data_IF_553148981415
#
_entry.id   IF_553148981415
#
_cell.length_a   1.000
_cell.length_b   1.000
_cell.length_c   1.000
_cell.angle_alpha   90.00
_cell.angle_beta   90.00
_cell.angle_gamma   90.00
#
_symmetry.space_group_name_H-M   'P 1'
#
loop_
_entity.id
_entity.type
_entity.pdbx_description
1 polymer ?
#
# COMPACT_ATOMS: atom_id res chain seq x y z
N UNK A 1 -22.72 12.82 46.56
CA UNK A 1 -23.02 12.60 45.40
C UNK A 1 -22.71 10.98 44.33
N UNK A 2 -23.45 9.87 43.81
CA UNK A 2 -23.16 9.06 43.24
C UNK A 2 -22.79 9.59 42.09
N UNK A 3 -22.08 8.39 40.78
CA UNK A 3 -21.54 8.75 39.95
C UNK A 3 -22.89 8.92 38.79
N UNK A 4 -22.64 10.43 37.77
CA UNK A 4 -23.92 10.54 37.53
C UNK A 4 -24.09 11.91 37.85
N UNK A 5 -23.88 12.61 39.20
CA UNK A 5 -23.85 13.59 39.53
C UNK A 5 -22.77 14.28 40.51
N UNK A 6 -22.85 15.76 40.61
CA UNK A 6 -21.85 16.33 40.79
C UNK A 6 -22.37 17.41 41.86
N UNK A 7 -21.56 18.46 42.85
CA UNK A 7 -21.51 19.14 43.57
C UNK A 7 -20.76 20.04 43.60
N UNK A 8 -21.45 21.30 42.73
CA UNK A 8 -20.39 22.51 42.55
C UNK A 8 -20.13 22.97 44.03
N UNK A 9 -20.94 23.29 44.93
CA UNK A 9 -20.84 23.89 46.38
C UNK A 9 -19.91 22.91 47.05
N UNK A 10 -18.55 22.97 48.05
CA UNK A 10 -18.63 21.88 49.76
C UNK A 10 -19.90 22.73 50.66
N UNK A 11 -20.33 21.64 50.65
CA UNK A 11 -21.32 21.57 51.69
C UNK A 11 -22.92 21.55 51.12
N UNK A 12 -22.93 21.67 49.70
CA UNK A 12 -24.15 21.65 49.19
C UNK A 12 -24.99 19.81 49.59
N UNK A 13 -26.00 19.63 50.49
CA UNK A 13 -26.94 18.23 50.84
C UNK A 13 -27.53 17.94 49.08
N UNK A 14 -27.47 18.83 47.98
CA UNK A 14 -28.28 18.20 46.85
C UNK A 14 -26.90 18.02 46.00
N UNK A 15 -27.52 16.90 44.83
CA UNK A 15 -26.42 16.24 44.15
C UNK A 15 -26.90 17.18 42.53
N UNK A 16 -26.57 17.81 41.82
CA UNK A 16 -26.94 18.14 40.88
C UNK A 16 -26.40 16.79 39.24
N UNK A 17 -27.63 16.37 38.72
CA UNK A 17 -27.48 16.05 37.79
C UNK A 17 -25.73 16.33 36.61
N UNK A 18 -25.38 15.31 36.39
CA UNK A 18 -24.39 16.15 35.19
C UNK A 18 -25.23 16.23 33.54
N UNK A 19 -24.68 17.99 33.28
CA UNK A 19 -25.45 18.31 32.07
C UNK A 19 -25.42 16.88 30.74
N UNK A 20 -26.38 17.05 30.01
CA UNK A 20 -25.88 16.71 28.98
C UNK A 20 -24.67 16.53 28.17
N UNK A 21 -24.00 16.13 27.68
CA UNK A 21 -22.61 16.03 27.04
C UNK A 21 -21.59 15.98 27.91
N UNK A 22 -22.01 15.77 29.44
CA UNK A 22 -21.08 15.80 30.32
C UNK A 22 -21.28 14.32 31.10
N UNK A 23 -20.37 13.32 31.44
CA UNK A 23 -20.69 12.56 32.09
C UNK A 23 -19.64 12.67 33.81
N UNK A 24 -19.98 11.47 35.29
CA UNK A 24 -18.84 11.47 35.51
C UNK A 24 -19.22 9.99 36.57
N UNK A 25 -17.73 9.27 36.61
CA UNK A 25 -17.86 8.08 37.14
C UNK A 25 -17.27 8.03 38.70
N UNK A 26 -16.91 8.88 39.27
CA UNK A 26 -16.95 9.11 40.46
C UNK A 26 -17.42 9.45 41.29
N UNK A 27 -17.84 8.86 42.49
CA UNK A 27 -18.39 9.43 43.98
C UNK A 27 -17.80 10.50 44.12
N UNK A 28 -19.14 11.24 45.01
CA UNK A 28 -18.38 12.84 45.26
C UNK A 28 -17.67 13.71 44.69
N UNK A 29 -17.63 13.80 43.28
CA UNK A 29 -17.33 14.45 42.57
C UNK A 29 -17.15 16.18 42.77
N UNK A 30 -17.04 16.64 42.17
CA UNK A 30 -17.53 18.31 41.96
C UNK A 30 -17.58 19.13 41.11
N UNK A 31 -17.35 18.48 39.47
CA UNK A 31 -17.52 18.50 38.58
C UNK A 31 -17.68 17.29 37.40
N UNK A 32 -18.34 17.44 36.37
CA UNK A 32 -18.50 16.43 34.93
C UNK A 32 -17.36 16.58 34.67
N UNK A 33 -17.16 15.61 33.64
CA UNK A 33 -15.66 14.99 32.75
C UNK A 33 -16.86 15.51 31.16
N UNK A 34 -16.22 15.99 30.60
CA UNK A 34 -16.41 15.88 29.01
C UNK A 34 -16.36 14.75 27.98
N UNK A 35 -17.95 14.28 27.31
CA UNK A 35 -17.88 12.74 26.70
C UNK A 35 -16.86 13.30 25.61
N UNK A 36 -16.29 12.06 25.05
CA UNK A 36 -14.80 12.00 24.16
C UNK A 36 -15.58 11.81 22.88
N UNK A 37 -14.79 12.50 21.92
CA UNK A 37 -15.34 11.67 19.76
C UNK A 37 -15.54 9.73 20.50
N UNK A 38 -16.69 9.21 19.30
CA UNK A 38 -17.19 8.04 19.95
C UNK A 38 -17.89 7.60 20.82
N UNK A 39 -18.54 8.26 21.26
CA UNK A 39 -19.43 8.18 22.76
C UNK A 39 -20.03 9.76 23.04
N UNK A 40 -21.79 9.43 23.47
CA UNK A 40 -22.35 10.59 23.61
C UNK A 40 -22.94 10.34 25.06
N UNK A 41 -23.33 11.08 25.99
CA UNK A 41 -23.77 10.82 27.19
C UNK A 41 -24.99 11.63 27.81
N UNK A 42 -26.30 11.29 27.84
CA UNK A 42 -27.82 11.86 28.23
C UNK A 42 -27.56 12.57 29.16
N UNK A 43 -28.47 13.65 29.92
CA UNK A 43 -28.64 13.75 31.15
C UNK A 43 -28.11 12.75 32.32
N UNK A 44 -27.59 13.22 33.27
CA UNK A 44 -26.75 12.23 34.48
C UNK A 44 -26.45 10.62 34.10
N UNK A 45 -25.14 11.12 32.91
CA UNK A 45 -24.76 9.90 32.65
C UNK A 45 -23.30 9.12 33.52
N UNK A 46 -23.33 8.23 33.69
CA UNK A 46 -22.16 8.26 35.13
C UNK A 46 -20.86 7.49 33.78
N UNK A 47 -21.12 6.89 33.12
CA UNK A 47 -20.13 6.28 31.84
C UNK A 47 -20.48 7.42 30.62
N UNK A 48 -19.69 6.66 29.82
CA UNK A 48 -19.34 7.04 28.28
C UNK A 48 -20.20 6.07 27.72
N UNK A 49 -21.03 6.49 27.02
CA UNK A 49 -22.20 5.36 25.98
C UNK A 49 -21.54 5.94 24.43
N UNK A 50 -21.03 3.95 24.26
CA UNK A 50 -20.49 4.05 22.94
C UNK A 50 -21.01 4.69 21.47
N UNK A 51 -20.91 5.10 20.37
CA UNK A 51 -21.70 5.60 19.37
C UNK A 51 -22.41 4.02 18.50
N UNK A 52 -23.57 3.94 18.55
CA UNK A 52 -24.03 2.86 17.77
C UNK A 52 -24.09 2.31 15.59
N UNK A 53 -22.22 3.67 15.89
CA UNK A 53 -22.55 3.31 13.95
C UNK A 53 -21.94 1.94 13.42
N UNK A 54 -22.38 1.61 12.20
CA UNK A 54 -22.52 0.47 11.11
C UNK A 54 -20.69 0.56 11.11
N UNK A 55 -19.90 -0.62 10.87
CA UNK A 55 -19.20 -0.61 10.33
C UNK A 55 -18.98 -0.10 8.96
N UNK A 56 -18.02 0.39 8.83
CA UNK A 56 -17.36 1.48 7.90
C UNK A 56 -17.76 2.94 8.32
N UNK A 57 -18.44 3.34 9.55
CA UNK A 57 -18.77 4.63 9.79
C UNK A 57 -18.05 4.93 10.90
N UNK A 58 -17.79 6.29 11.39
CA UNK A 58 -17.37 6.71 13.07
C UNK A 58 -17.89 7.93 12.75
N UNK A 59 -18.14 8.14 14.87
CA UNK A 59 -17.95 9.37 14.59
C UNK A 59 -17.07 10.40 16.16
N UNK A 60 -16.83 11.26 15.16
CA UNK A 60 -16.01 12.24 15.61
C UNK A 60 -16.25 13.29 16.79
N UNK A 61 -17.70 13.35 16.79
CA UNK A 61 -17.80 14.72 17.94
C UNK A 61 -18.01 14.19 18.91
N UNK A 62 -17.38 15.17 19.91
CA UNK A 62 -17.48 15.09 21.50
C UNK A 62 -18.44 16.09 21.54
N UNK A 63 -18.73 15.54 23.36
CA UNK A 63 -20.31 16.62 24.20
C UNK A 63 -21.58 16.29 23.05
N UNK A 64 -21.56 15.24 22.95
CA UNK A 64 -23.00 14.49 21.99
C UNK A 64 -24.13 14.19 23.38
N UNK A 65 -25.23 15.16 23.34
CA UNK A 65 -26.67 14.45 24.27
C UNK A 65 -26.81 13.09 23.79
N UNK A 66 -26.73 12.87 22.57
CA UNK A 66 -27.49 11.49 21.72
C UNK A 66 -26.81 11.19 21.05
N UNK A 67 -27.15 9.99 20.35
CA UNK A 67 -26.30 9.23 19.48
C UNK A 67 -26.15 10.03 18.56
N UNK A 68 -24.42 9.83 17.90
CA UNK A 68 -23.83 10.92 16.65
C UNK A 68 -24.30 10.36 15.50
N UNK A 69 -24.43 11.37 14.85
CA UNK A 69 -24.70 11.16 13.37
C UNK A 69 -23.16 10.57 13.14
N UNK A 70 -23.13 9.48 11.94
CA UNK A 70 -22.36 8.57 11.69
C UNK A 70 -21.43 8.93 10.02
N UNK A 71 -20.12 9.10 10.09
CA UNK A 71 -19.83 9.53 9.16
C UNK A 71 -19.18 8.60 8.56
N UNK A 72 -19.01 8.55 6.68
CA UNK A 72 -18.39 7.55 6.03
C UNK A 72 -16.78 7.17 6.35
N UNK A 73 -16.35 6.29 6.39
CA UNK A 73 -14.86 5.98 6.84
C UNK A 73 -13.64 7.46 5.76
N UNK A 74 -13.32 7.88 5.78
CA UNK A 74 -12.43 8.46 4.74
C UNK A 74 -11.86 7.15 4.14
N UNK A 75 -11.23 7.69 2.56
CA UNK A 75 -10.01 7.05 1.90
C UNK A 75 -8.86 6.79 2.88
N UNK A 76 -8.15 5.53 2.34
CA UNK A 76 -6.78 5.27 3.34
C UNK A 76 -6.68 4.49 4.70
N UNK A 77 -8.02 4.69 5.00
CA UNK A 77 -7.89 4.41 6.52
C UNK A 77 -9.84 3.15 6.88
N UNK A 78 -9.73 3.12 8.10
CA UNK A 78 -10.49 1.35 7.80
C UNK A 78 -11.29 1.99 9.60
N UNK A 79 -12.43 2.14 9.53
CA UNK A 79 -13.44 2.09 10.50
C UNK A 79 -14.61 1.13 11.09
N UNK A 80 -14.12 0.35 12.75
CA UNK A 80 -14.83 -0.89 13.20
C UNK A 80 -16.46 -0.94 12.95
N UNK A 81 -16.89 0.89 13.19
CA UNK A 81 -17.94 1.01 13.69
C UNK A 81 -17.83 1.61 15.45
N UNK A 82 -18.36 2.56 15.76
CA UNK A 82 -18.11 3.43 17.07
C UNK A 82 -17.13 4.05 17.31
N UNK A 83 -15.71 3.97 16.07
CA UNK A 83 -14.53 4.41 16.53
C UNK A 83 -14.88 5.96 16.93
N UNK A 84 -14.16 6.61 17.40
CA UNK A 84 -13.81 7.96 17.65
C UNK A 84 -13.03 8.91 15.88
N UNK A 85 -12.26 7.90 16.10
CA UNK A 85 -11.37 8.44 14.71
C UNK A 85 -11.12 7.01 13.43
N UNK A 86 -11.32 7.62 12.30
CA UNK A 86 -10.15 6.66 11.71
C UNK A 86 -9.36 5.84 11.57
N UNK A 87 -8.92 4.63 11.46
CA UNK A 87 -7.59 4.35 11.38
C UNK A 87 -6.41 3.76 10.61
N UNK A 88 -6.15 4.67 10.02
CA UNK A 88 -5.05 5.00 8.77
C UNK A 88 -4.67 3.39 7.75
N UNK A 89 -5.11 2.81 7.09
CA UNK A 89 -4.16 1.56 6.61
C UNK A 89 -2.81 1.37 6.75
N UNK A 90 -2.44 0.34 7.28
CA UNK A 90 -0.85 0.08 7.13
C UNK A 90 -0.17 0.37 6.01
N UNK A 91 1.23 0.20 6.16
CA UNK A 91 1.92 -0.09 4.79
C UNK A 91 1.64 -1.73 4.63
N UNK A 92 1.61 -1.54 2.74
CA UNK A 92 0.94 -2.50 1.93
C UNK A 92 -0.67 -2.57 1.83
N UNK A 93 -1.38 -1.50 2.22
CA UNK A 93 -2.74 -1.90 2.76
C UNK A 93 -3.41 -1.11 2.21
N UNK A 94 -4.46 -0.52 1.61
CA UNK A 94 -5.23 0.71 0.85
C UNK A 94 -7.01 -0.02 1.38
N UNK A 95 -7.62 2.02 1.45
CA UNK A 95 -8.77 1.89 1.08
C UNK A 95 -9.42 2.69 -0.25
N UNK A 96 -9.56 1.88 -1.35
CA UNK A 96 -10.02 2.49 -2.42
C UNK A 96 -11.35 3.84 -2.37
N UNK A 97 -12.11 3.08 -1.23
CA UNK A 97 -13.61 3.46 -1.38
C UNK A 97 -13.78 4.27 -0.05
N UNK A 98 -15.15 5.17 -0.05
CA UNK A 98 -15.57 5.28 1.32
C UNK A 98 -15.99 4.37 2.22
N UNK A 99 -16.13 4.73 3.37
CA UNK A 99 -17.41 3.72 3.75
C UNK A 99 -16.27 2.35 4.08
N UNK A 100 -15.33 2.05 4.28
CA UNK A 100 -14.50 0.68 4.63
C UNK A 100 -14.46 0.77 5.84
N UNK A 101 -14.80 -0.64 6.31
CA UNK A 101 -14.45 -1.32 7.78
C UNK A 101 -13.01 -1.87 8.03
N UNK A 102 -12.59 -2.13 6.92
CA UNK A 102 -11.31 -3.16 6.57
C UNK A 102 -10.50 -2.14 5.13
N UNK A 103 -9.07 -2.45 5.40
CA UNK A 103 -8.22 -2.24 4.44
C UNK A 103 -8.32 -3.40 3.45
N UNK A 104 -7.51 -3.10 2.35
CA UNK A 104 -7.40 -3.65 1.23
C UNK A 104 -5.72 -4.21 1.00
N UNK A 105 -5.51 -5.36 0.35
CA UNK A 105 -4.46 -5.69 0.03
C UNK A 105 -3.69 -5.51 -0.68
N UNK A 106 -2.61 -5.01 -1.11
CA UNK A 106 -2.28 -4.55 -2.72
C UNK A 106 -2.15 -5.37 -3.13
N UNK A 107 -2.10 -5.75 -4.83
CA UNK A 107 -1.99 -7.15 -5.48
C UNK A 107 -0.24 -7.25 -5.85
N UNK A 108 -0.58 -8.46 -6.43
CA UNK A 108 1.34 -8.14 -6.63
C UNK A 108 1.66 -7.70 -7.98
N UNK A 109 2.05 -7.33 -7.88
CA UNK A 109 2.87 -5.95 -9.13
C UNK A 109 2.48 -4.44 -8.31
N UNK A 110 2.26 -4.53 -7.37
CA UNK A 110 1.62 -2.91 -6.45
C UNK A 110 2.20 -3.23 -5.16
N UNK A 111 2.51 -2.03 -4.44
CA UNK A 111 2.75 -1.38 -3.31
C UNK A 111 2.21 -0.65 -2.56
N UNK A 112 2.33 -0.74 -1.09
CA UNK A 112 1.40 0.58 -0.46
C UNK A 112 2.34 0.83 0.53
N UNK A 113 3.55 1.75 -0.28
CA UNK A 113 4.62 2.61 0.53
C UNK A 113 4.68 2.71 1.69
N UNK A 114 3.37 3.56 1.99
CA UNK A 114 3.05 4.65 3.00
C UNK A 114 1.59 4.27 3.59
N UNK A 115 1.60 4.17 4.92
CA UNK A 115 0.75 4.22 5.34
C UNK A 115 -0.63 5.09 5.10
N UNK A 116 -1.93 5.04 5.23
CA UNK A 116 -3.07 5.96 4.40
C UNK A 116 -3.34 6.17 3.10
N UNK A 117 -2.85 5.06 2.18
CA UNK A 117 -3.22 4.93 1.15
C UNK A 117 -4.75 4.62 0.83
N UNK A 118 -4.84 5.20 -0.75
CA UNK A 118 -6.26 5.05 -1.23
C UNK A 118 -6.19 4.24 -2.42
N UNK A 119 -4.57 4.07 -2.83
CA UNK A 119 -4.41 3.53 -3.90
C UNK A 119 -3.08 2.63 -3.75
N UNK A 120 -2.60 1.67 -4.70
CA UNK A 120 -1.50 0.61 -4.79
C UNK A 120 -0.65 1.54 -5.67
N UNK A 121 0.45 2.15 -5.56
CA UNK A 121 1.42 2.25 -6.40
C UNK A 121 1.91 1.00 -7.37
N UNK A 122 2.34 1.03 -8.53
CA UNK A 122 2.91 0.14 -9.55
C UNK A 122 4.59 -0.01 -9.07
N UNK A 123 5.05 -1.35 -8.87
CA UNK A 123 6.40 -1.29 -9.25
C UNK A 123 6.99 -1.13 -10.27
N UNK A 124 8.02 0.41 -10.46
CA UNK A 124 8.74 0.73 -11.69
C UNK A 124 9.41 -0.13 -12.55
N UNK A 125 9.59 -0.21 -13.62
CA UNK A 125 10.75 -1.25 -14.69
C UNK A 125 11.86 -1.29 -13.69
N UNK A 126 12.55 -2.39 -13.53
CA UNK A 126 13.58 -3.62 -13.56
C UNK A 126 13.53 -3.30 -11.93
N UNK A 127 11.93 -3.59 -11.19
CA UNK A 127 11.52 -4.14 -9.54
C UNK A 127 9.92 -4.94 -10.09
N UNK A 128 9.74 -5.46 -8.98
CA UNK A 128 8.91 -6.96 -9.09
C UNK A 128 8.72 -6.75 -7.79
N UNK A 129 7.56 -7.14 -7.58
CA UNK A 129 6.68 -7.62 -6.02
C UNK A 129 5.86 -8.78 -6.30
N UNK A 130 6.11 -10.40 -6.06
CA UNK A 130 5.59 -11.56 -6.22
C UNK A 130 4.29 -11.42 -4.97
N UNK A 131 4.28 -11.15 -4.01
CA UNK A 131 3.22 -11.41 -2.83
C UNK A 131 2.62 -9.85 -2.60
N UNK A 132 1.15 -9.98 -2.07
CA UNK A 132 0.14 -9.39 -1.64
C UNK A 132 0.52 -8.64 -0.33
N UNK A 133 -0.25 -7.66 -0.44
CA UNK A 133 0.24 -6.46 1.20
C UNK A 133 1.36 -5.94 1.54
N UNK A 134 2.07 -5.80 0.58
CA UNK A 134 3.44 -5.41 0.41
C UNK A 134 3.44 -3.94 0.25
N UNK A 135 4.92 -3.86 0.82
CA UNK A 135 4.99 -2.05 1.42
C UNK A 135 6.18 -1.54 0.02
N UNK A 136 6.97 -2.33 -0.30
CA UNK A 136 8.09 -2.12 -1.24
C UNK A 136 8.11 -2.70 -2.06
N UNK A 137 8.59 -2.24 -3.55
CA UNK A 137 8.83 -3.04 -4.39
C UNK A 137 10.52 -3.66 -4.42
N UNK A 138 10.42 -4.99 -4.70
CA UNK A 138 12.37 -5.62 -4.49
C UNK A 138 12.87 -5.56 -5.74
N UNK A 139 14.42 -4.93 -5.63
CA UNK A 139 14.78 -4.84 -7.54
C UNK A 139 14.86 -6.11 -8.23
N UNK A 140 15.03 -6.30 -9.25
CA UNK A 140 15.66 -7.34 -9.80
C UNK A 140 17.46 -7.36 -9.84
N UNK A 141 17.82 -8.93 -9.69
CA UNK A 141 18.83 -8.94 -9.75
C UNK A 141 20.14 -8.79 -11.13
N UNK A 142 21.22 -8.81 -11.10
CA UNK A 142 21.73 -8.13 -12.09
C UNK A 142 21.71 -8.85 -13.49
N UNK A 143 21.91 -8.38 -14.36
CA UNK A 143 21.62 -8.93 -15.98
C UNK A 143 19.62 -9.22 -16.14
N UNK A 144 19.09 -9.04 -15.17
CA UNK A 144 17.87 -9.55 -14.91
C UNK A 144 16.70 -8.07 -14.83
N UNK A 145 15.89 -7.74 -15.31
CA UNK A 145 14.57 -7.02 -15.17
C UNK A 145 13.45 -6.90 -15.54
N UNK A 146 12.33 -6.11 -15.06
CA UNK A 146 11.18 -6.63 -15.01
C UNK A 146 10.60 -5.23 -15.69
N UNK A 147 9.58 -5.46 -15.99
CA UNK A 147 8.12 -4.32 -16.81
C UNK A 147 7.67 -3.59 -15.62
N UNK A 148 7.38 -2.15 -15.76
CA UNK A 148 6.12 -1.74 -14.44
C UNK A 148 4.89 -3.07 -13.97
N UNK A 149 5.03 -2.52 -13.05
CA UNK A 149 3.76 -3.65 -12.17
C UNK A 149 4.33 -5.36 -12.34
N UNK A 150 5.19 -5.70 -12.47
CA UNK A 150 6.03 -6.81 -12.58
C UNK A 150 5.71 -7.93 -11.23
N UNK A 151 5.46 -9.50 -11.72
CA UNK A 151 5.57 -10.21 -10.33
C UNK A 151 6.97 -10.55 -10.47
N UNK A 152 7.67 -10.60 -11.26
CA UNK A 152 8.96 -11.12 -11.75
C UNK A 152 10.01 -10.85 -12.77
N UNK A 153 11.27 -11.01 -12.28
CA UNK A 153 12.17 -10.36 -12.67
C UNK A 153 12.78 -11.50 -14.31
N UNK A 154 11.39 -11.29 -15.47
CA UNK A 154 11.75 -12.09 -16.17
C UNK A 154 12.39 -11.68 -17.72
N UNK A 155 12.82 -9.97 -17.65
CA UNK A 155 13.49 -9.56 -18.62
C UNK A 155 14.53 -9.79 -18.74
N UNK A 156 15.41 -9.59 -19.72
CA UNK A 156 16.64 -8.63 -19.52
C UNK A 156 17.01 -7.51 -19.45
N UNK A 157 17.81 -7.47 -18.36
CA UNK A 157 18.71 -5.64 -18.26
C UNK A 157 19.07 -5.58 -19.50
N UNK A 158 19.22 -3.70 -19.82
CA UNK A 158 20.40 -3.65 -20.74
C UNK A 158 21.67 -3.84 -20.49
N UNK A 159 22.31 -4.29 -21.78
CA UNK A 159 23.52 -5.02 -22.02
C UNK A 159 23.56 -6.66 -21.65
N UNK A 160 22.32 -7.06 -21.65
CA UNK A 160 22.14 -8.37 -22.08
C UNK A 160 20.86 -8.59 -22.58
N UNK A 161 21.01 -10.37 -23.21
CA UNK A 161 20.23 -11.00 -23.81
C UNK A 161 19.84 -12.15 -23.33
N UNK A 162 18.16 -12.38 -23.95
CA UNK A 162 17.23 -13.46 -23.58
C UNK A 162 18.10 -14.84 -24.50
N UNK A 163 18.73 -15.29 -23.93
CA UNK A 163 19.02 -16.68 -25.13
C UNK A 163 17.75 -17.56 -24.55
N UNK A 164 17.11 -18.01 -25.55
CA UNK A 164 16.38 -19.16 -25.14
C UNK A 164 17.08 -20.71 -25.00
N UNK A 165 16.08 -21.65 -23.91
CA UNK A 165 16.93 -22.64 -23.37
C UNK A 165 17.32 -23.13 -24.82
N UNK A 166 18.64 -24.40 -24.27
CA UNK A 166 19.05 -24.96 -24.87
C UNK A 166 17.81 -26.17 -25.59
N UNK A 167 18.61 -26.93 -26.55
CA UNK A 167 17.67 -28.42 -26.72
C UNK A 167 17.82 -29.29 -26.35
N UNK A 168 18.17 -29.02 -24.76
CA UNK A 168 18.19 -29.24 -23.25
C UNK A 168 17.31 -28.99 -23.14
N UNK A 169 16.15 -29.54 -22.27
CA UNK A 169 14.94 -29.21 -21.49
C UNK A 169 15.34 -29.26 -19.98
N UNK A 170 16.59 -28.90 -19.72
CA UNK A 170 16.99 -28.13 -18.09
C UNK A 170 17.87 -26.94 -18.14
N UNK A 171 17.59 -26.59 -19.67
CA UNK A 171 18.33 -25.04 -19.23
C UNK A 171 17.38 -24.01 -19.50
N UNK A 172 17.06 -23.02 -18.34
CA UNK A 172 16.17 -22.23 -18.44
C UNK A 172 16.60 -21.37 -19.05
N UNK A 173 15.58 -20.36 -19.89
CA UNK A 173 15.97 -18.75 -20.12
C UNK A 173 16.81 -18.22 -19.93
N UNK A 174 17.69 -17.35 -19.91
CA UNK A 174 18.75 -17.09 -19.35
C UNK A 174 19.49 -15.78 -19.81
N UNK A 175 19.70 -14.69 -19.07
CA UNK A 175 20.08 -13.09 -19.27
C UNK A 175 21.46 -13.26 -20.10
N UNK A 176 22.23 -13.47 -20.70
CA UNK A 176 23.32 -13.23 -20.80
C UNK A 176 24.04 -12.16 -21.42
N UNK A 177 25.55 -12.03 -20.40
CA UNK A 177 26.23 -10.62 -20.96
C UNK A 177 26.12 -10.04 -22.43
N UNK A 178 26.06 -8.85 -22.95
CA UNK A 178 26.57 -9.14 -24.81
C UNK A 178 27.86 -8.37 -24.94
N UNK A 179 28.39 -9.32 -26.13
CA UNK A 179 29.82 -9.28 -26.12
C UNK A 179 29.82 -7.72 -26.88
N UNK A 180 30.06 -6.51 -26.61
CA UNK A 180 30.34 -5.28 -27.53
C UNK A 180 31.46 -5.25 -28.40
N UNK A 181 32.51 -6.16 -27.89
CA UNK A 181 33.88 -6.24 -28.10
C UNK A 181 33.88 -7.47 -29.72
N UNK A 182 32.55 -7.89 -29.81
CA UNK A 182 32.48 -9.11 -30.74
C UNK A 182 31.88 -8.07 -31.97
N UNK A 183 31.06 -7.06 -31.46
CA UNK A 183 29.98 -6.13 -31.87
C UNK A 183 28.72 -6.11 -32.54
N UNK A 184 28.20 -6.45 -30.89
CA UNK A 184 26.79 -6.88 -30.97
C UNK A 184 26.42 -5.50 -29.79
N UNK A 185 25.08 -5.04 -29.72
CA UNK A 185 24.42 -4.16 -28.54
C UNK A 185 23.52 -4.34 -27.77
N UNK A 186 22.92 -4.21 -27.12
CA UNK A 186 21.78 -4.48 -26.66
C UNK A 186 21.10 -3.71 -25.22
N UNK A 187 20.08 -3.26 -26.34
CA UNK A 187 19.21 -2.41 -25.27
C UNK A 187 18.12 -3.33 -24.45
N UNK A 188 17.22 -2.75 -23.83
CA UNK A 188 16.53 -3.10 -22.84
C UNK A 188 16.13 -4.58 -23.68
N UNK A 189 15.67 -5.55 -23.32
CA UNK A 189 14.78 -6.68 -23.15
C UNK A 189 15.16 -7.63 -24.65
N UNK A 190 16.57 -7.30 -24.95
CA UNK A 190 17.02 -7.54 -26.41
C UNK A 190 17.03 -9.23 -26.66
N UNK A 191 16.57 -10.08 -27.21
CA UNK A 191 17.04 -11.42 -28.01
C UNK A 191 18.13 -11.83 -29.06
N UNK A 192 17.96 -12.95 -28.82
CA UNK A 192 18.88 -13.45 -30.18
C UNK A 192 18.70 -12.81 -31.44
N UNK A 193 17.05 -12.47 -31.66
CA UNK A 193 16.42 -12.35 -33.08
C UNK A 193 16.67 -10.80 -32.96
N UNK A 194 16.53 -9.83 -32.16
CA UNK A 194 16.28 -8.63 -31.89
C UNK A 194 17.65 -7.56 -31.45
N UNK A 195 18.99 -8.47 -31.24
CA UNK A 195 20.22 -7.56 -30.73
C UNK A 195 20.25 -6.92 -32.54
N UNK A 196 21.08 -5.73 -31.97
CA UNK A 196 21.43 -5.01 -32.97
C UNK A 196 22.97 -5.47 -33.76
N UNK A 197 23.24 -5.61 -34.11
CA UNK A 197 24.76 -5.40 -34.95
C UNK A 197 25.33 -4.01 -34.97
N UNK A 198 26.86 -4.16 -34.59
CA UNK A 198 27.57 -2.97 -34.39
C UNK A 198 28.03 -2.66 -36.00
N UNK A 199 28.32 -1.25 -36.37
CA UNK A 199 28.82 -1.19 -37.85
C UNK A 199 30.13 -2.08 -38.00
N UNK A 200 30.35 -2.14 -39.48
CA UNK A 200 31.70 -2.98 -39.68
C UNK A 200 31.13 -4.44 -39.23
N UNK A 201 30.40 -5.12 -38.96
CA UNK A 201 30.13 -6.62 -38.27
C UNK A 201 28.86 -7.02 -39.29
N UNK A 202 28.50 -7.75 -39.42
CA UNK A 202 27.56 -8.95 -39.77
C UNK A 202 27.53 -10.03 -39.10
N UNK A 203 25.97 -10.29 -39.24
CA UNK A 203 25.33 -11.80 -38.41
C UNK A 203 24.95 -12.68 -40.11
N UNK A 204 25.07 -13.92 -39.63
CA UNK A 204 24.80 -14.83 -40.76
C UNK A 204 22.77 -15.21 -40.43
N UNK A 205 22.74 -15.00 -39.16
CA UNK A 205 21.16 -15.64 -39.18
C UNK A 205 20.52 -14.50 -37.87
N UNK A 206 19.35 -14.51 -37.54
CA UNK A 206 18.89 -13.81 -36.87
C UNK A 206 18.39 -14.89 -35.36
N UNK A 207 18.97 -16.00 -35.60
CA UNK A 207 19.18 -17.58 -34.79
C UNK A 207 20.45 -17.47 -34.18
N UNK A 208 21.26 -16.36 -34.34
CA UNK A 208 22.61 -16.41 -33.82
C UNK A 208 22.68 -15.31 -33.46
N UNK A 209 24.18 -14.46 -32.68
CA UNK A 209 24.18 -13.80 -31.70
C UNK A 209 25.91 -13.93 -32.30
N UNK A 210 26.27 -14.57 -33.14
CA UNK A 210 27.65 -14.80 -33.58
C UNK A 210 27.35 -13.48 -34.55
N UNK A 211 28.57 -12.51 -34.85
CA UNK A 211 29.03 -11.67 -35.50
C UNK A 211 30.94 -12.07 -36.26
N UNK A 212 30.82 -11.70 -37.46
CA UNK A 212 31.94 -11.77 -38.37
C UNK A 212 32.43 -10.51 -38.63
N UNK A 213 33.65 -9.74 -38.79
CA UNK A 213 33.81 -8.36 -39.69
C UNK A 213 33.61 -8.42 -40.95
N UNK A 214 33.12 -8.03 -41.44
CA UNK A 214 32.80 -7.23 -42.75
C UNK A 214 34.11 -7.44 -43.48
N UNK A 215 34.36 -7.88 -44.66
CA UNK A 215 35.74 -7.44 -45.16
C UNK A 215 35.64 -5.97 -46.08
N UNK A 216 36.90 -5.84 -45.80
CA UNK A 216 37.18 -4.10 -46.32
C UNK A 216 37.21 -3.97 -47.65
N UNK A 217 36.61 -4.89 -48.50
CA UNK A 217 36.97 -4.77 -49.85
C UNK A 217 35.51 -5.39 -50.32
N UNK A 218 34.49 -5.37 -50.51
CA UNK A 218 33.63 -5.63 -51.58
C UNK A 218 33.84 -6.99 -52.20
N UNK A 219 34.32 -8.50 -51.98
CA UNK A 219 33.70 -9.62 -52.36
C UNK A 219 32.59 -10.45 -51.31
N UNK A 220 32.65 -11.11 -51.86
CA UNK A 220 31.28 -11.73 -51.33
C UNK A 220 31.43 -13.37 -51.14
#
# INVERSE_FOLDING_TARGET
CLPGSHVAVRKSSTCKLCPAATFQNETRASSCKPCLGGSFCPPGSSLELPATCKPGTYANASDLSGEPECFDCPLGSQCLGGAAQPIACGAGLISPVLGRSYCDECEPGTVGSTPGLSACEPCSQGQYQPNRGMAECRPCETGTSSAGSATSCALCAAGYYMRPGGVDALAPPACVPCAVDKGITCGFNTTVATVEVLPLHWRHSTKTVETYLCASNGEW
#
